data_IF_636808887820
#
_entry.id   IF_636808887820
#
_cell.length_a   1.000
_cell.length_b   1.000
_cell.length_c   1.000
_cell.angle_alpha   90.00
_cell.angle_beta   90.00
_cell.angle_gamma   90.00
#
_symmetry.space_group_name_H-M   'P 1'
#
loop_
_entity.id
_entity.type
_entity.pdbx_description
1 polymer ?
#
# COMPACT_ATOMS: atom_id res chain seq x y z
N UNK A 1 33.35 3.77 -24.34
CA UNK A 1 33.39 3.51 -22.98
C UNK A 1 32.32 4.18 -22.38
N UNK A 2 31.47 3.37 -21.96
CA UNK A 2 29.92 4.13 -21.62
C UNK A 2 29.65 3.94 -20.10
N UNK A 3 29.49 4.96 -19.17
CA UNK A 3 29.28 5.24 -18.01
C UNK A 3 28.44 5.73 -17.88
N UNK A 4 27.26 5.60 -16.55
CA UNK A 4 26.05 5.59 -16.09
C UNK A 4 25.95 5.92 -14.27
N UNK A 5 26.38 6.69 -13.61
CA UNK A 5 26.48 6.81 -12.88
C UNK A 5 25.27 7.41 -11.93
N UNK A 6 24.42 7.20 -10.94
CA UNK A 6 23.57 8.00 -9.84
C UNK A 6 23.34 8.36 -8.58
N UNK A 7 24.12 9.45 -7.54
CA UNK A 7 23.54 9.41 -6.46
C UNK A 7 22.53 9.78 -6.01
N UNK A 8 21.54 9.15 -5.04
CA UNK A 8 20.42 9.47 -4.92
C UNK A 8 20.35 9.94 -3.31
N UNK A 9 20.06 11.14 -2.94
CA UNK A 9 19.46 11.34 -1.89
C UNK A 9 18.25 10.97 -1.25
N UNK A 10 18.71 10.71 0.09
CA UNK A 10 17.19 10.04 0.91
C UNK A 10 15.98 10.69 0.69
N UNK A 11 14.93 10.58 -0.26
CA UNK A 11 13.83 11.15 -0.25
C UNK A 11 13.13 10.71 0.62
N UNK A 12 12.77 11.63 1.81
CA UNK A 12 12.19 10.76 3.23
C UNK A 12 10.62 11.58 2.73
N UNK A 13 9.81 10.47 2.01
CA UNK A 13 8.08 10.88 1.98
C UNK A 13 7.34 10.62 3.21
N UNK A 14 6.47 11.99 4.14
CA UNK A 14 5.79 11.93 5.26
C UNK A 14 4.37 11.73 4.66
N UNK A 15 3.12 11.09 5.39
CA UNK A 15 1.89 11.14 4.50
C UNK A 15 1.15 11.20 6.05
N UNK A 16 0.23 11.34 5.67
CA UNK A 16 -0.86 11.51 7.52
C UNK A 16 -2.19 10.85 6.84
N UNK A 17 -2.74 10.21 7.74
CA UNK A 17 -3.87 9.04 7.86
C UNK A 17 -4.16 9.54 8.82
N UNK A 18 -5.81 9.82 8.54
CA UNK A 18 -6.65 9.78 9.71
C UNK A 18 -7.20 8.97 10.73
N UNK A 19 -6.98 7.59 9.70
CA UNK A 19 -7.47 6.27 10.42
C UNK A 19 -6.54 4.50 9.71
N UNK A 20 -6.50 3.56 10.08
CA UNK A 20 -5.71 2.62 9.38
C UNK A 20 -6.52 1.17 9.99
N UNK A 21 -7.04 0.73 9.28
CA UNK A 21 -7.82 -0.92 9.42
C UNK A 21 -7.11 -1.96 9.03
N UNK A 22 -6.11 -2.15 9.89
CA UNK A 22 -5.37 -3.38 9.80
C UNK A 22 -5.56 -4.65 9.27
N UNK A 23 -6.99 -5.03 9.77
CA UNK A 23 -7.07 -6.53 8.79
C UNK A 23 -8.38 -5.89 8.19
N UNK A 24 -8.09 -5.51 7.04
CA UNK A 24 -9.53 -5.21 6.03
C UNK A 24 -9.67 -6.77 5.30
N UNK A 25 -9.00 -7.09 4.46
CA UNK A 25 -9.63 -7.95 3.55
C UNK A 25 -7.88 -9.38 3.01
N UNK A 26 -8.27 -9.75 2.94
CA UNK A 26 -7.21 -10.93 2.18
C UNK A 26 -7.33 -10.41 0.81
N UNK A 27 -6.39 -10.06 0.24
CA UNK A 27 -5.73 -9.76 -1.24
C UNK A 27 -6.65 -10.46 -2.63
N UNK A 28 -6.32 -11.72 -2.41
CA UNK A 28 -7.55 -12.57 -3.57
C UNK A 28 -8.97 -12.74 -3.30
N UNK A 29 -9.06 -12.48 -2.01
CA UNK A 29 -10.92 -12.17 -1.94
C UNK A 29 -11.11 -10.97 -2.81
N UNK A 30 -10.31 -9.26 -2.37
CA UNK A 30 -10.43 -8.17 -2.87
C UNK A 30 -10.70 -7.83 -4.62
N UNK A 31 -9.69 -8.96 -5.10
CA UNK A 31 -9.21 -9.07 -6.83
C UNK A 31 -10.24 -9.77 -7.23
N UNK A 32 -10.49 -11.06 -6.99
CA UNK A 32 -12.23 -11.20 -7.42
C UNK A 32 -13.09 -10.32 -7.23
N UNK A 33 -13.08 -9.79 -5.75
CA UNK A 33 -14.41 -8.77 -6.11
C UNK A 33 -14.40 -7.88 -7.54
N UNK A 34 -13.02 -6.95 -7.00
CA UNK A 34 -12.80 -6.02 -8.02
C UNK A 34 -13.27 -6.33 -9.45
N UNK A 35 -12.62 -7.42 -10.16
CA UNK A 35 -12.77 -8.11 -11.32
C UNK A 35 -13.80 -8.64 -11.76
N UNK A 36 -14.49 -9.37 -11.18
CA UNK A 36 -16.10 -9.16 -10.71
C UNK A 36 -17.42 -8.19 -11.26
N UNK A 37 -16.31 -7.06 -10.78
CA UNK A 37 -17.30 -5.27 -10.95
C UNK A 37 -16.94 -4.66 -12.02
N UNK A 38 -15.61 -5.58 -12.74
CA UNK A 38 -14.72 -4.78 -13.87
C UNK A 38 -14.43 -3.45 -13.57
N UNK A 39 -13.59 -3.66 -12.09
CA UNK A 39 -12.93 -2.78 -10.93
C UNK A 39 -11.72 -2.52 -11.60
N UNK A 40 -11.13 -1.40 -11.32
CA UNK A 40 -9.39 -1.44 -11.36
C UNK A 40 -8.90 -1.70 -10.05
N UNK A 41 -7.47 -3.22 -10.33
CA UNK A 41 -7.26 -4.04 -8.82
C UNK A 41 -6.15 -2.99 -8.61
N UNK A 42 -5.74 -2.14 -8.16
CA UNK A 42 -4.57 -2.11 -7.04
C UNK A 42 -3.75 -3.39 -6.72
N UNK A 43 -2.71 -3.62 -7.15
CA UNK A 43 -1.48 -5.02 -7.18
C UNK A 43 -0.34 -4.43 -6.25
N UNK A 44 -0.64 -3.68 -5.90
CA UNK A 44 0.39 -2.98 -5.09
C UNK A 44 0.40 -2.40 -3.45
N UNK A 45 0.93 -2.38 -2.36
CA UNK A 45 0.77 -1.55 -1.46
C UNK A 45 1.15 -0.33 -1.89
N UNK A 46 0.45 0.63 -1.21
CA UNK A 46 0.79 1.95 -1.91
C UNK A 46 1.87 2.95 -1.16
N UNK A 47 2.62 2.36 0.29
CA UNK A 47 3.94 2.91 0.36
C UNK A 47 4.96 2.05 -0.04
N UNK A 48 5.33 0.82 0.58
CA UNK A 48 6.71 0.44 0.28
C UNK A 48 6.58 -0.59 -1.48
N UNK A 49 5.13 -0.36 -2.08
CA UNK A 49 5.47 -0.88 -3.77
C UNK A 49 5.14 -2.20 -3.65
N UNK A 50 5.28 -3.43 -2.66
CA UNK A 50 5.07 -4.94 -2.88
C UNK A 50 4.62 -5.10 -3.46
N UNK A 51 4.28 -5.88 -4.21
CA UNK A 51 3.50 -6.65 -4.59
C UNK A 51 2.26 -7.69 -3.81
N UNK A 52 1.37 -7.73 -3.79
CA UNK A 52 0.45 -8.49 -3.18
C UNK A 52 0.23 -9.63 -3.81
N UNK A 53 0.17 -10.51 -2.43
CA UNK A 53 0.07 -12.06 -3.25
C UNK A 53 -1.92 -12.51 -2.63
N UNK A 54 -1.83 -13.36 -2.91
CA UNK A 54 -3.50 -13.64 -2.46
C UNK A 54 -4.05 -14.14 -1.52
N UNK A 55 -2.72 -14.51 -0.22
CA UNK A 55 -2.97 -14.99 1.33
C UNK A 55 -2.20 -13.64 1.90
N UNK A 56 -2.33 -12.79 1.50
CA UNK A 56 -1.99 -11.08 2.24
C UNK A 56 -2.64 -11.16 2.77
N UNK A 57 -3.02 -10.57 4.18
CA UNK A 57 -3.72 -10.19 4.66
C UNK A 57 -3.87 -8.11 4.56
N UNK A 58 -4.69 -7.57 3.58
CA UNK A 58 -4.22 -6.24 3.53
C UNK A 58 -4.86 -5.50 4.68
N UNK A 59 -4.34 -4.07 4.49
CA UNK A 59 -4.88 -2.87 5.42
C UNK A 59 -5.49 -1.67 4.55
N UNK A 60 -6.58 -1.23 5.37
CA UNK A 60 -7.08 0.30 4.38
C UNK A 60 -6.50 1.16 5.11
N UNK A 61 -6.01 2.25 4.57
CA UNK A 61 -6.09 3.11 5.58
C UNK A 61 -6.32 4.70 4.60
N UNK A 62 -6.89 5.47 5.55
CA UNK A 62 -7.67 6.66 5.00
C UNK A 62 -6.63 8.03 5.06
N UNK A 63 -6.35 8.62 4.04
CA UNK A 63 -5.36 9.76 3.75
C UNK A 63 -6.08 11.09 4.68
N UNK A 64 -5.54 11.91 4.90
CA UNK A 64 -6.38 13.62 5.15
C UNK A 64 -6.69 13.64 4.26
N UNK A 65 -6.97 14.03 3.15
CA UNK A 65 -6.96 14.20 1.70
C UNK A 65 -6.85 12.82 0.34
N UNK A 66 -7.57 12.66 -0.22
CA UNK A 66 -8.10 11.97 -1.12
C UNK A 66 -8.58 10.43 -1.19
N UNK A 67 -8.46 9.98 -1.78
CA UNK A 67 -8.68 8.24 -1.74
C UNK A 67 -7.97 7.26 -0.75
N UNK A 68 -9.00 6.65 -0.06
CA UNK A 68 -8.11 5.10 0.49
C UNK A 68 -7.35 4.74 -0.09
N UNK A 69 -6.02 4.04 0.90
CA UNK A 69 -4.90 3.27 0.29
C UNK A 69 -4.85 1.88 0.72
N UNK A 70 -4.09 0.92 0.13
CA UNK A 70 -4.32 -0.33 0.06
C UNK A 70 -3.05 -0.27 0.95
N UNK A 71 -2.30 -0.95 2.12
CA UNK A 71 -1.17 -1.03 2.66
C UNK A 71 -0.94 -2.41 3.14
N UNK A 72 -0.01 -2.99 2.85
CA UNK A 72 0.36 -4.21 3.91
C UNK A 72 0.40 -4.08 4.86
N UNK A 73 0.51 -5.53 5.94
CA UNK A 73 0.43 -5.21 6.98
C UNK A 73 1.64 -4.79 7.96
N UNK A 74 3.09 -4.72 7.25
CA UNK A 74 4.22 -4.07 7.57
C UNK A 74 3.79 -2.52 7.61
N UNK A 75 3.42 -2.14 6.63
CA UNK A 75 3.70 -0.52 6.89
C UNK A 75 2.65 -0.09 7.57
N UNK A 76 1.18 -0.84 7.40
CA UNK A 76 0.40 -0.38 8.27
C UNK A 76 0.83 -0.86 10.04
N UNK A 77 1.10 -1.49 10.02
CA UNK A 77 1.78 -1.88 11.91
C UNK A 77 2.38 -0.41 12.10
N UNK A 78 4.01 -0.26 11.10
CA UNK A 78 4.50 0.48 11.56
C UNK A 78 4.06 2.46 11.75
N UNK A 79 2.92 2.19 11.24
CA UNK A 79 1.71 3.29 10.39
C UNK A 79 1.48 3.91 12.38
N UNK A 80 0.88 2.54 12.81
CA UNK A 80 0.20 2.54 14.25
C UNK A 80 1.04 2.51 15.16
N UNK A 81 2.19 1.61 15.01
CA UNK A 81 3.14 1.48 16.61
C UNK A 81 3.86 2.46 16.53
N UNK A 82 4.05 3.66 15.65
CA UNK A 82 4.74 5.16 15.87
C UNK A 82 4.04 6.20 16.19
N UNK A 83 2.54 5.97 16.61
CA UNK A 83 1.79 6.94 17.54
C UNK A 83 1.72 6.99 19.00
#
# INVERSE_FOLDING_TARGET
MLQLSKQIPAHRKTEKFRWCKQDFMLYGKFRKARERYRMLCVKQCYWCRRDFQDDDMMALAAPMKGKNRLLCQGCAKEMTDGQ
#
